data_IF_142935971950
#
_entry.id   IF_142935971950
#
_cell.length_a   1.000
_cell.length_b   1.000
_cell.length_c   1.000
_cell.angle_alpha   90.00
_cell.angle_beta   90.00
_cell.angle_gamma   90.00
#
_symmetry.space_group_name_H-M   'P 1'
#
loop_
_entity.id
_entity.type
_entity.pdbx_description
1 polymer ?
#
# COMPACT_ATOMS: atom_id res chain seq x y z
N UNK A 1 10.22 20.52 -6.53
CA UNK A 1 11.29 19.82 -5.15
C UNK A 1 9.94 19.26 -4.10
N UNK A 2 9.11 20.43 -3.78
CA UNK A 2 7.95 20.28 -2.62
C UNK A 2 7.44 19.09 -2.82
N UNK A 3 6.70 18.89 -3.65
CA UNK A 3 6.12 17.84 -4.46
C UNK A 3 7.21 16.24 -4.32
N UNK A 4 8.01 16.14 -4.46
CA UNK A 4 9.28 15.02 -4.31
C UNK A 4 9.23 14.24 -3.19
N UNK A 5 9.85 15.85 -2.37
CA UNK A 5 9.65 15.38 -0.89
C UNK A 5 8.47 14.98 -0.38
N UNK A 6 7.10 15.63 -0.51
CA UNK A 6 6.05 15.37 -0.06
C UNK A 6 6.01 13.96 -0.22
N UNK A 7 5.65 13.14 -1.28
CA UNK A 7 5.19 11.91 -1.89
C UNK A 7 6.23 10.84 -1.37
N UNK A 8 7.85 11.47 -0.79
CA UNK A 8 9.02 10.34 -0.26
C UNK A 8 8.08 9.71 1.09
N UNK A 9 8.14 11.41 1.64
CA UNK A 9 7.43 11.07 3.60
C UNK A 9 6.46 10.57 3.42
N UNK A 10 5.49 10.59 2.29
CA UNK A 10 3.86 10.29 2.73
C UNK A 10 3.96 8.68 2.40
N UNK A 11 4.94 8.43 1.10
CA UNK A 11 5.08 6.57 1.32
C UNK A 11 5.56 5.98 3.06
N UNK A 12 6.32 6.37 3.33
CA UNK A 12 6.56 5.94 4.64
C UNK A 12 5.89 6.39 6.02
N UNK A 13 5.26 7.50 6.65
CA UNK A 13 5.30 8.57 7.49
C UNK A 13 3.52 8.21 7.30
N UNK A 14 2.71 8.07 5.88
CA UNK A 14 1.26 8.27 6.05
C UNK A 14 0.55 7.16 5.84
N UNK A 15 1.18 6.26 4.17
CA UNK A 15 0.68 5.21 3.51
C UNK A 15 1.08 3.98 4.23
N UNK A 16 2.20 3.67 4.82
CA UNK A 16 2.37 2.83 4.66
C UNK A 16 1.90 2.26 6.86
N UNK A 17 1.83 2.57 7.41
CA UNK A 17 1.48 2.85 9.17
C UNK A 17 0.44 2.31 9.11
N UNK A 18 -1.30 2.66 8.34
CA UNK A 18 -1.87 1.39 8.19
C UNK A 18 -1.95 0.53 7.73
N UNK A 19 -1.07 0.08 6.57
CA UNK A 19 -1.01 -1.28 6.26
C UNK A 19 -0.15 -2.30 7.25
N UNK A 20 0.99 -1.82 8.19
CA UNK A 20 1.30 -2.27 9.31
C UNK A 20 0.48 -3.08 10.13
N UNK A 21 -0.53 -1.55 10.37
CA UNK A 21 -1.45 -2.28 11.53
C UNK A 21 -2.46 -2.96 10.71
N UNK A 22 -3.04 -2.79 9.47
CA UNK A 22 -4.15 -4.16 9.31
C UNK A 22 -3.06 -5.74 9.15
N UNK A 23 -1.71 -5.78 8.98
CA UNK A 23 -0.79 -6.78 8.43
C UNK A 23 -0.92 -7.50 10.14
N UNK A 24 -0.55 -6.57 11.18
CA UNK A 24 -0.64 -7.10 12.59
C UNK A 24 -1.96 -7.43 13.37
N UNK A 25 -2.83 -7.14 13.18
CA UNK A 25 -4.22 -6.86 13.72
C UNK A 25 -5.23 -8.20 12.63
N UNK A 26 -4.52 -8.59 11.68
CA UNK A 26 -5.00 -9.44 11.03
C UNK A 26 -4.01 -10.80 11.22
N UNK A 27 -3.16 -11.00 11.91
CA UNK A 27 -2.42 -11.69 11.88
C UNK A 27 -2.12 -12.02 13.81
N UNK A 28 -3.09 -11.23 14.47
CA UNK A 28 -3.09 -11.56 16.16
C UNK A 28 -4.04 -12.57 16.58
N UNK A 29 -5.51 -12.80 15.62
CA UNK A 29 -6.69 -14.21 15.90
C UNK A 29 -6.09 -15.78 15.28
N UNK A 30 -4.66 -15.13 14.24
CA UNK A 30 -4.08 -16.83 13.96
C UNK A 30 -3.05 -17.17 14.34
N UNK A 31 -2.18 -16.41 15.70
CA UNK A 31 -1.37 -17.19 16.35
C UNK A 31 -2.02 -18.10 17.06
N UNK A 32 -1.00 -18.95 17.74
CA UNK A 32 -1.41 -20.34 18.58
C UNK A 32 -1.88 -19.77 20.01
N UNK A 33 -3.30 -19.95 20.72
CA UNK A 33 -3.72 -19.36 22.03
C UNK A 33 -4.94 -20.34 21.85
N UNK A 34 -5.52 -20.59 23.52
CA UNK A 34 -6.23 -21.09 23.86
C UNK A 34 -7.64 -20.83 23.04
N UNK A 35 -8.54 -22.01 22.82
CA UNK A 35 -9.86 -21.75 21.80
C UNK A 35 -10.86 -20.21 22.64
N UNK A 36 -10.63 -20.48 23.77
CA UNK A 36 -11.99 -19.09 25.27
C UNK A 36 -11.29 -17.75 24.53
N UNK A 37 -10.19 -17.81 24.51
CA UNK A 37 -9.55 -16.25 23.99
C UNK A 37 -9.41 -15.48 23.08
N UNK A 38 -9.63 -17.14 21.55
CA UNK A 38 -9.63 -16.50 20.20
C UNK A 38 -10.58 -15.60 19.61
N UNK A 39 -11.94 -16.37 20.21
CA UNK A 39 -13.55 -15.27 20.10
C UNK A 39 -12.78 -13.60 20.21
N UNK A 40 -12.25 -13.03 22.22
CA UNK A 40 -11.74 -11.82 22.07
C UNK A 40 -11.12 -11.19 21.06
N UNK A 41 -10.07 -12.04 21.09
CA UNK A 41 -9.06 -11.88 20.25
C UNK A 41 -9.27 -11.16 18.63
N UNK A 42 -10.09 -11.72 18.05
CA UNK A 42 -10.93 -11.32 16.70
C UNK A 42 -11.84 -10.30 17.10
N UNK A 43 -12.46 -10.20 18.15
CA UNK A 43 -13.54 -9.13 18.03
C UNK A 43 -12.65 -7.87 18.66
N UNK A 44 -11.57 -7.87 18.99
CA UNK A 44 -11.20 -6.14 19.35
C UNK A 44 -10.12 -5.69 18.21
N UNK A 45 -9.64 -7.52 17.05
CA UNK A 45 -8.90 -6.93 16.25
C UNK A 45 -9.68 -6.81 15.23
N UNK A 46 -11.48 -7.35 14.65
CA UNK A 46 -11.82 -6.74 14.21
C UNK A 46 -12.74 -5.27 14.17
N UNK A 47 -12.81 -5.01 15.59
CA UNK A 47 -13.02 -3.37 15.55
C UNK A 47 -12.39 -2.29 15.34
N UNK A 48 -11.10 -2.88 15.89
CA UNK A 48 -9.68 -1.81 15.60
C UNK A 48 -9.58 -2.07 13.63
N UNK A 49 -9.76 -2.88 13.10
CA UNK A 49 -9.52 -2.87 11.55
C UNK A 49 -10.53 -2.01 11.23
N UNK A 50 -12.09 -2.35 11.32
CA UNK A 50 -13.18 -1.93 10.96
C UNK A 50 -13.69 0.55 11.49
N UNK A 51 -12.92 0.45 12.80
CA UNK A 51 -13.48 1.56 13.49
C UNK A 51 -11.89 2.68 12.84
N UNK A 52 -10.90 1.86 12.62
CA UNK A 52 -9.48 2.94 12.65
C UNK A 52 -8.64 2.94 11.22
N UNK A 53 -8.17 1.32 10.91
CA UNK A 53 -7.49 1.01 9.95
C UNK A 53 -7.86 1.38 8.40
N UNK A 54 -9.10 0.38 8.49
CA UNK A 54 -9.77 0.55 7.17
C UNK A 54 -10.48 2.00 6.40
N UNK A 55 -11.02 3.20 7.52
CA UNK A 55 -11.15 4.29 7.18
C UNK A 55 -10.34 5.04 6.95
N UNK A 56 -9.29 4.63 7.21
CA UNK A 56 -7.51 6.12 7.39
C UNK A 56 -6.98 5.19 5.78
N UNK A 57 -6.85 3.63 5.83
CA UNK A 57 -6.53 3.41 4.09
C UNK A 57 -7.42 3.62 3.77
N UNK A 58 -8.80 3.49 3.60
CA UNK A 58 -9.56 4.09 2.35
C UNK A 58 -9.41 5.79 1.64
N UNK A 59 -9.09 6.65 2.76
CA UNK A 59 -9.03 8.00 3.06
C UNK A 59 -7.55 8.29 1.94
N UNK A 60 -6.51 7.45 2.49
CA UNK A 60 -5.30 7.63 2.04
C UNK A 60 -5.27 7.18 -0.10
N UNK A 61 -6.04 6.07 -0.18
CA UNK A 61 -6.05 5.45 -1.57
C UNK A 61 -7.03 6.44 -2.18
N UNK A 62 -8.23 6.99 -1.42
CA UNK A 62 -8.73 7.95 -2.61
C UNK A 62 -8.08 9.14 -2.62
N UNK A 63 -7.25 9.69 -1.53
CA UNK A 63 -6.02 10.86 -1.60
C UNK A 63 -5.20 10.51 -2.92
N UNK A 64 -4.53 9.61 -3.29
CA UNK A 64 -3.71 8.89 -4.05
C UNK A 64 -4.05 8.89 -5.17
N UNK A 65 -5.13 8.18 -5.49
CA UNK A 65 -6.17 8.35 -6.51
C UNK A 65 -6.65 9.50 -7.40
N UNK A 66 -6.91 10.56 -6.58
CA UNK A 66 -7.22 12.26 -6.70
C UNK A 66 -5.99 12.60 -6.97
N UNK A 67 -4.78 12.49 -6.95
CA UNK A 67 -3.56 13.26 -7.36
C UNK A 67 -2.98 12.43 -8.33
N UNK A 68 -2.97 11.28 -8.67
CA UNK A 68 -2.73 10.53 -10.23
C UNK A 68 -3.88 11.05 -10.92
N UNK A 69 -4.95 11.69 -10.37
CA UNK A 69 -5.90 12.37 -11.68
C UNK A 69 -4.94 13.79 -11.81
N UNK A 70 -4.22 14.44 -11.17
CA UNK A 70 -3.56 15.92 -11.80
C UNK A 70 -2.33 15.56 -12.31
N UNK A 71 -1.51 14.59 -12.43
CA UNK A 71 -0.70 14.04 -13.82
C UNK A 71 -0.13 12.72 -13.29
N UNK A 72 0.70 12.70 -14.17
CA UNK A 72 1.12 10.59 -14.49
C UNK A 72 1.80 9.92 -13.17
N UNK A 73 2.66 11.04 -12.76
CA UNK A 73 3.04 10.21 -12.18
C UNK A 73 3.02 11.22 -10.22
N UNK A 74 3.34 10.69 -9.07
CA UNK A 74 2.95 11.40 -7.68
C UNK A 74 3.62 12.90 -7.90
N UNK A 75 5.06 12.71 -7.88
CA UNK A 75 6.15 13.81 -7.61
C UNK A 75 5.64 15.09 -8.95
N UNK A 76 5.15 14.48 -10.41
CA UNK A 76 4.70 15.44 -11.44
C UNK A 76 4.59 14.74 -12.64
N UNK A 77 4.87 15.25 -13.59
CA UNK A 77 4.53 14.67 -15.11
C UNK A 77 6.22 14.17 -15.33
N UNK A 78 6.92 13.96 -14.74
CA UNK A 78 8.33 12.91 -14.80
C UNK A 78 8.17 11.90 -13.30
N UNK A 79 8.70 10.51 -13.87
CA UNK A 79 8.86 9.53 -12.80
C UNK A 79 10.51 9.81 -11.70
N UNK A 80 10.34 9.89 -10.53
CA UNK A 80 10.67 10.39 -9.46
C UNK A 80 11.44 8.97 -8.28
N UNK A 81 12.36 9.43 -7.48
CA UNK A 81 12.16 8.24 -6.36
C UNK A 81 11.56 8.35 -5.20
N UNK A 82 10.38 9.57 -5.36
CA UNK A 82 9.21 9.07 -4.85
C UNK A 82 8.16 8.08 -5.49
N UNK A 83 8.28 8.39 -6.77
CA UNK A 83 7.28 6.95 -7.37
C UNK A 83 7.87 5.80 -7.13
N UNK A 84 8.94 5.33 -6.81
CA UNK A 84 9.36 4.37 -6.16
C UNK A 84 9.13 3.88 -4.63
N UNK A 85 9.20 5.10 -4.00
CA UNK A 85 8.85 4.79 -2.83
C UNK A 85 7.19 4.98 -2.62
N UNK A 86 6.67 5.43 -3.22
CA UNK A 86 5.45 5.08 -3.52
C UNK A 86 4.57 3.75 -4.12
N UNK A 87 5.24 3.08 -4.83
CA UNK A 87 5.08 1.73 -5.33
C UNK A 87 5.01 0.80 -4.32
N UNK A 88 5.98 0.35 -3.01
CA UNK A 88 5.42 -0.29 -1.93
C UNK A 88 4.34 -0.40 -1.48
N UNK A 89 3.56 0.97 -1.11
CA UNK A 89 2.27 1.22 0.11
C UNK A 89 1.49 0.49 -0.99
N UNK A 90 1.62 1.11 -2.62
CA UNK A 90 -0.03 0.64 -3.57
C UNK A 90 0.38 -0.48 -3.80
N UNK A 91 1.66 -1.48 -3.98
CA UNK A 91 1.92 -2.76 -3.99
C UNK A 91 1.25 -3.57 -2.53
N UNK A 92 1.78 -3.21 -1.88
CA UNK A 92 1.45 -3.70 -0.52
C UNK A 92 -0.39 -3.52 -0.44
N UNK A 93 -0.79 -2.33 -0.66
CA UNK A 93 -2.30 -2.40 -0.82
C UNK A 93 -3.21 -3.39 -1.96
N UNK A 94 -2.56 -3.37 -2.93
CA UNK A 94 -2.70 -4.57 -4.11
C UNK A 94 -3.39 -6.00 -3.39
N UNK A 95 -1.75 -6.11 -2.21
CA UNK A 95 -1.96 -7.70 -2.16
C UNK A 95 -2.77 -8.07 -0.97
N UNK A 96 -2.83 -6.92 -0.23
CA UNK A 96 -3.29 -7.14 1.63
C UNK A 96 -4.85 -6.39 1.93
N UNK A 97 -4.97 -5.42 1.00
CA UNK A 97 -6.37 -4.48 1.10
C UNK A 97 -6.83 -4.31 0.33
N UNK A 98 -6.85 -4.95 -0.97
CA UNK A 98 -7.57 -5.21 -1.88
C UNK A 98 -7.81 -3.95 -3.18
N UNK A 99 -6.91 -3.74 -3.27
CA UNK A 99 -6.80 -2.46 -4.67
C UNK A 99 -7.73 -3.18 -5.75
N UNK A 100 -9.31 -2.44 -5.35
CA UNK A 100 -10.37 -2.86 -6.14
C UNK A 100 -10.36 -1.65 -7.40
N UNK A 101 -11.70 -1.92 -8.09
CA UNK A 101 -12.43 -1.54 -9.52
C UNK A 101 -12.54 0.39 -9.50
N UNK A 102 -12.66 0.46 -8.33
CA UNK A 102 -12.68 1.71 -7.50
C UNK A 102 -11.21 2.56 -8.33
N UNK A 103 -10.16 2.55 -8.12
CA UNK A 103 -9.09 3.27 -7.98
C UNK A 103 -8.52 2.86 -9.55
N UNK A 104 -8.83 3.23 -10.38
CA UNK A 104 -7.76 2.92 -11.66
C UNK A 104 -6.63 3.30 -11.36
N UNK A 105 -6.59 4.41 -11.57
CA UNK A 105 -5.17 5.28 -11.53
C UNK A 105 -4.12 4.99 -10.64
N UNK A 106 -4.74 4.23 -9.44
CA UNK A 106 -3.56 3.28 -9.02
C UNK A 106 -3.23 1.90 -9.05
N UNK A 107 -4.00 1.01 -10.13
CA UNK A 107 -3.89 0.31 -10.73
C UNK A 107 -3.15 0.42 -11.96
N UNK A 108 -3.51 1.64 -12.71
CA UNK A 108 -2.48 1.92 -13.44
C UNK A 108 -1.35 2.49 -13.54
N UNK A 109 -0.94 3.62 -12.61
CA UNK A 109 0.12 2.93 -11.97
C UNK A 109 0.97 2.16 -11.79
N UNK A 110 0.43 0.88 -11.03
CA UNK A 110 0.93 -0.36 -11.21
C UNK A 110 1.43 -0.67 -11.83
N UNK A 111 0.57 -0.60 -12.97
CA UNK A 111 1.20 -1.13 -14.16
C UNK A 111 1.95 -0.71 -14.97
N UNK A 112 2.07 0.73 -15.03
CA UNK A 112 3.35 1.38 -15.64
C UNK A 112 4.51 1.37 -14.97
N UNK A 113 4.83 1.49 -13.62
CA UNK A 113 5.94 1.18 -12.90
C UNK A 113 6.41 -0.03 -13.07
N UNK A 114 5.49 -1.13 -12.76
CA UNK A 114 6.20 -2.38 -13.38
C UNK A 114 6.79 -2.92 -14.52
N UNK A 115 6.23 -2.22 -16.03
CA UNK A 115 6.51 -1.80 -16.92
C UNK A 115 8.02 -1.75 -17.22
N UNK A 116 8.25 -0.82 -16.51
CA UNK A 116 9.95 0.28 -16.70
C UNK A 116 11.13 -1.31 -16.86
N UNK A 117 12.02 -1.12 -17.65
CA UNK A 117 12.35 -1.83 -18.11
C UNK A 117 13.58 -1.87 -16.70
N UNK A 118 13.81 -0.81 -15.88
CA UNK A 118 14.74 -0.62 -14.83
C UNK A 118 14.15 -1.36 -13.25
N UNK A 119 12.42 -1.25 -13.64
CA UNK A 119 12.10 -2.29 -12.60
C UNK A 119 12.47 -4.08 -12.74
N UNK A 120 12.19 -4.26 -14.42
CA UNK A 120 12.66 -5.28 -14.48
C UNK A 120 14.01 -6.50 -14.24
N UNK A 121 15.01 -5.23 -14.12
CA UNK A 121 16.42 -5.69 -14.05
C UNK A 121 17.05 -5.69 -12.25
N UNK A 122 15.79 -4.30 -11.58
CA UNK A 122 16.18 -4.47 -10.47
C UNK A 122 15.63 -6.03 -9.43
N UNK A 123 14.17 -6.16 -9.93
CA UNK A 123 13.91 -8.00 -9.75
C UNK A 123 15.07 -8.86 -9.93
N UNK A 124 15.47 -8.95 -11.22
CA UNK A 124 16.48 -9.83 -11.63
C UNK A 124 17.55 -9.77 -10.66
N UNK A 125 18.04 -8.65 -10.02
CA UNK A 125 19.39 -8.46 -9.35
C UNK A 125 19.07 -9.00 -7.83
N UNK A 126 18.16 -8.06 -7.89
CA UNK A 126 17.29 -8.17 -5.95
C UNK A 126 16.76 -8.92 -5.65
N UNK A 127 16.59 -11.05 -6.54
CA UNK A 127 15.86 -11.36 -5.56
C UNK A 127 14.47 -11.78 -5.99
N UNK A 128 14.08 -12.74 -5.28
CA UNK A 128 12.64 -12.81 -5.33
C UNK A 128 11.60 -11.83 -5.01
N UNK A 129 10.86 -10.83 -5.46
CA UNK A 129 10.42 -9.54 -5.03
C UNK A 129 8.83 -10.11 -4.69
N UNK A 130 8.65 -10.16 -3.63
CA UNK A 130 7.09 -10.41 -3.56
C UNK A 130 5.84 -9.93 -4.28
N UNK A 131 6.38 -8.96 -4.54
CA UNK A 131 5.38 -8.09 -5.01
C UNK A 131 5.38 -7.98 -6.50
N UNK A 132 6.17 -8.65 -7.39
CA UNK A 132 6.56 -8.79 -8.59
C UNK A 132 5.64 -9.81 -9.49
N UNK A 133 4.97 -10.42 -9.02
CA UNK A 133 4.25 -11.61 -9.16
C UNK A 133 2.25 -11.61 -9.34
N UNK A 134 2.16 -10.12 -8.84
CA UNK A 134 0.43 -9.98 -8.71
C UNK A 134 0.21 -8.77 -9.63
#
# INVERSE_FOLDING_TARGET
HLRYTYWLHFAEGSAMPPLLLKLIFDEIPRKRMPFFARPIARGISRKVLDTFVMPNLQRQLDFMEAELGKSEWFAGPEFTAADIQMSFPVESTAQRAGLDASRPKLKAFLERIHARPAYRRALERGGPYLFANT
#
